data_IF_512294898590
#
_entry.id   IF_512294898590
#
_cell.length_a   1.000
_cell.length_b   1.000
_cell.length_c   1.000
_cell.angle_alpha   90.00
_cell.angle_beta   90.00
_cell.angle_gamma   90.00
#
_symmetry.space_group_name_H-M   'P 1'
#
loop_
_entity.id
_entity.type
_entity.pdbx_description
1 polymer ?
#
# COMPACT_ATOMS: atom_id res chain seq x y z
N UNK A 1 11.22 6.58 15.40
CA UNK A 1 10.38 7.31 14.64
C UNK A 1 11.27 8.23 13.50
N UNK A 2 11.20 8.04 12.23
CA UNK A 2 12.41 8.36 11.05
C UNK A 2 11.56 9.16 9.99
N UNK A 3 12.24 10.19 10.06
CA UNK A 3 11.61 11.84 9.28
C UNK A 3 12.51 11.75 8.10
N UNK A 4 11.94 11.71 6.51
CA UNK A 4 12.25 11.24 5.34
C UNK A 4 11.78 12.95 4.32
N UNK A 5 12.21 12.86 3.20
CA UNK A 5 11.58 13.47 2.09
C UNK A 5 12.18 12.85 0.99
N UNK A 6 11.44 13.03 -0.11
CA UNK A 6 12.04 12.76 -1.16
C UNK A 6 13.16 13.79 -2.14
N UNK A 7 14.07 12.76 -2.63
CA UNK A 7 15.39 13.91 -2.80
C UNK A 7 15.04 14.65 -4.54
N UNK A 8 14.03 13.79 -5.21
CA UNK A 8 13.89 13.96 -6.52
C UNK A 8 13.16 15.51 -6.81
N UNK A 9 13.29 16.35 -7.80
CA UNK A 9 12.43 17.52 -7.95
C UNK A 9 11.06 17.69 -8.43
N UNK A 10 11.06 16.41 -9.34
CA UNK A 10 9.98 15.97 -10.53
C UNK A 10 9.20 14.87 -9.89
N UNK A 11 8.00 14.68 -10.10
CA UNK A 11 7.21 13.28 -10.22
C UNK A 11 6.29 13.37 -11.56
N UNK A 12 5.94 12.12 -11.74
CA UNK A 12 5.52 11.45 -12.67
C UNK A 12 4.32 11.59 -12.73
N UNK A 13 2.97 12.28 -13.18
CA UNK A 13 1.60 12.38 -13.36
C UNK A 13 1.16 10.48 -14.05
N UNK A 14 -0.11 10.20 -13.82
CA UNK A 14 -0.47 8.58 -14.00
C UNK A 14 -1.15 8.86 -15.26
N UNK A 15 -1.05 10.19 -16.04
CA UNK A 15 -1.43 9.95 -17.79
C UNK A 15 0.57 10.38 -18.53
N UNK A 16 1.14 9.91 -17.76
CA UNK A 16 2.91 10.03 -18.13
C UNK A 16 3.71 11.01 -17.85
N UNK A 17 3.15 12.15 -18.12
CA UNK A 17 3.80 13.86 -17.57
C UNK A 17 4.30 13.84 -17.05
N UNK A 18 5.50 14.42 -16.68
CA UNK A 18 6.60 14.78 -15.86
C UNK A 18 6.15 16.49 -15.11
N UNK A 19 5.82 16.37 -13.73
CA UNK A 19 6.03 17.57 -13.31
C UNK A 19 6.85 18.18 -12.12
N UNK A 20 7.48 19.56 -12.43
CA UNK A 20 7.64 19.95 -11.11
C UNK A 20 7.11 21.00 -10.56
N UNK A 21 5.75 21.32 -10.73
CA UNK A 21 4.91 22.38 -10.76
C UNK A 21 4.66 21.86 -8.70
N UNK A 22 4.51 22.54 -8.07
CA UNK A 22 4.71 22.01 -6.63
C UNK A 22 3.37 22.76 -6.50
N UNK A 23 2.39 22.13 -6.00
CA UNK A 23 0.74 22.95 -5.43
C UNK A 23 0.67 22.80 -4.14
N UNK A 24 1.42 21.98 -2.93
CA UNK A 24 1.96 21.97 -1.87
C UNK A 24 2.44 20.89 -1.05
N UNK A 25 2.85 20.94 0.01
CA UNK A 25 3.33 19.66 0.81
C UNK A 25 2.34 18.97 1.89
N UNK A 26 2.62 17.92 2.18
CA UNK A 26 1.50 17.55 3.34
C UNK A 26 2.48 15.89 4.11
N UNK A 27 2.59 15.86 5.10
CA UNK A 27 3.23 14.61 6.24
C UNK A 27 2.75 13.32 6.13
N UNK A 28 3.01 12.19 5.78
CA UNK A 28 2.28 11.59 5.80
C UNK A 28 3.12 10.25 6.79
N UNK A 29 2.08 9.67 7.59
CA UNK A 29 2.87 8.39 8.85
C UNK A 29 2.67 7.40 7.88
N UNK A 30 3.96 6.47 7.46
CA UNK A 30 3.90 5.04 7.47
C UNK A 30 4.57 3.98 8.46
N UNK A 31 3.65 3.30 8.50
CA UNK A 31 4.03 2.14 8.85
C UNK A 31 5.14 1.12 8.36
N UNK A 32 6.83 0.70 8.88
CA UNK A 32 7.16 -0.46 8.01
C UNK A 32 7.46 -1.46 8.81
N UNK A 33 8.00 -2.22 8.50
CA UNK A 33 8.78 -3.69 8.73
C UNK A 33 8.94 -3.62 10.20
N UNK A 34 9.39 -3.88 10.95
CA UNK A 34 9.92 -3.88 12.35
C UNK A 34 11.75 -4.30 12.30
N UNK A 35 12.66 -2.99 12.94
CA UNK A 35 14.09 -3.23 12.69
C UNK A 35 14.98 -3.44 14.14
N UNK A 36 15.34 -4.65 14.11
CA UNK A 36 15.96 -5.09 15.61
C UNK A 36 14.91 -5.40 16.51
N UNK A 37 13.55 -6.26 15.51
CA UNK A 37 12.41 -6.37 16.93
C UNK A 37 11.44 -5.11 16.96
N UNK A 38 11.66 -3.52 17.00
CA UNK A 38 10.88 -2.27 17.06
C UNK A 38 10.26 -1.97 15.72
N UNK A 39 9.20 -1.39 16.13
CA UNK A 39 7.94 -1.11 15.23
C UNK A 39 8.59 0.22 14.66
N UNK A 40 8.77 0.29 13.46
CA UNK A 40 9.29 1.84 12.89
C UNK A 40 7.90 2.25 12.06
N UNK A 41 8.17 3.92 12.24
CA UNK A 41 7.33 4.31 11.86
C UNK A 41 7.67 5.55 11.23
N UNK A 42 7.51 5.57 9.67
CA UNK A 42 8.30 7.08 8.98
C UNK A 42 7.70 7.83 8.70
N UNK A 43 7.82 9.38 8.87
CA UNK A 43 6.97 10.46 9.26
C UNK A 43 7.87 10.83 7.36
N UNK A 44 6.97 10.82 6.14
CA UNK A 44 7.33 10.89 5.03
C UNK A 44 6.74 12.42 4.76
N UNK A 45 7.38 13.51 4.40
CA UNK A 45 7.27 14.65 3.65
C UNK A 45 6.92 14.48 2.20
N UNK A 46 5.71 14.65 1.79
CA UNK A 46 4.91 14.64 0.45
C UNK A 46 4.91 15.42 -0.06
N UNK A 47 5.32 15.66 -1.56
CA UNK A 47 4.76 17.25 -2.07
C UNK A 47 3.56 16.46 -2.99
N UNK A 48 2.69 17.86 -2.97
CA UNK A 48 1.68 17.54 -4.40
C UNK A 48 2.38 18.23 -5.78
N UNK A 49 2.05 18.08 -6.51
CA UNK A 49 1.85 18.32 -7.79
C UNK A 49 0.97 18.58 -8.49
N UNK A 50 1.26 19.62 -9.74
CA UNK A 50 0.11 19.77 -10.25
C UNK A 50 0.21 19.49 -12.04
N UNK A 51 -0.93 18.82 -12.92
CA UNK A 51 0.16 17.77 -14.19
C UNK A 51 -0.42 19.43 -15.01
N UNK A 52 0.82 19.33 -15.87
CA UNK A 52 0.77 20.56 -16.86
C UNK A 52 0.08 20.00 -18.13
N UNK A 53 -0.58 18.70 -18.25
CA UNK A 53 -1.23 18.47 -18.98
C UNK A 53 -3.03 18.93 -19.22
N UNK A 54 -3.15 19.90 -19.64
CA UNK A 54 -4.76 20.26 -20.05
C UNK A 54 -5.98 18.95 -19.97
N UNK A 55 -5.34 18.34 -20.96
CA UNK A 55 -6.36 17.40 -20.76
C UNK A 55 -6.31 16.18 -20.01
N UNK A 56 -4.92 15.95 -19.03
CA UNK A 56 -5.34 15.37 -17.57
C UNK A 56 -6.49 15.52 -16.64
N UNK A 57 -7.20 14.92 -16.51
CA UNK A 57 -8.33 14.66 -15.86
C UNK A 57 -7.86 14.82 -14.13
N UNK A 58 -6.85 14.28 -13.86
CA UNK A 58 -5.86 14.24 -12.47
C UNK A 58 -5.16 16.01 -12.79
N UNK A 59 -5.77 17.05 -12.60
CA UNK A 59 -5.10 18.36 -11.96
C UNK A 59 -3.65 18.32 -10.95
N UNK A 60 -4.20 18.13 -9.81
CA UNK A 60 -3.26 17.44 -9.12
C UNK A 60 -2.92 16.41 -8.25
N UNK A 61 -1.58 15.33 -8.35
CA UNK A 61 -1.15 14.05 -7.95
C UNK A 61 0.14 14.55 -6.65
N UNK A 62 -0.43 13.25 -5.76
CA UNK A 62 0.58 12.99 -4.72
C UNK A 62 2.22 12.03 -5.46
N UNK A 63 3.42 12.75 -4.78
CA UNK A 63 4.50 12.56 -5.66
C UNK A 63 4.51 10.95 -4.72
N UNK A 64 4.86 9.85 -5.84
CA UNK A 64 4.91 8.25 -5.36
C UNK A 64 6.75 8.02 -5.35
N UNK A 65 7.15 7.41 -4.01
CA UNK A 65 8.63 6.98 -4.09
C UNK A 65 8.40 5.47 -4.10
N UNK A 66 8.67 4.93 -5.38
CA UNK A 66 8.83 4.13 -5.73
C UNK A 66 9.14 2.60 -4.54
N UNK A 67 8.85 1.43 -4.15
CA UNK A 67 8.94 0.54 -2.75
C UNK A 67 8.66 1.12 -1.52
N UNK A 68 8.48 2.50 -1.49
CA UNK A 68 8.08 3.06 -0.09
C UNK A 68 6.50 3.73 0.08
N UNK A 69 6.12 4.12 -0.90
CA UNK A 69 4.49 4.70 -0.89
C UNK A 69 3.69 3.70 -2.07
N UNK A 70 2.65 3.49 -1.45
CA UNK A 70 1.37 3.14 -2.30
C UNK A 70 0.01 4.42 -2.46
N UNK A 71 -0.86 4.74 -3.02
CA UNK A 71 -1.86 5.65 -2.66
C UNK A 71 -2.95 4.98 -1.84
N UNK A 72 -2.80 5.69 -0.54
CA UNK A 72 -4.02 5.61 0.57
C UNK A 72 -3.84 4.46 1.18
N UNK A 73 -2.46 3.90 0.87
CA UNK A 73 -1.87 2.92 1.95
C UNK A 73 -1.39 3.21 3.41
N UNK A 74 -1.19 3.09 4.46
CA UNK A 74 -0.60 3.93 6.35
C UNK A 74 0.78 2.52 6.27
N UNK A 75 0.84 1.64 5.16
CA UNK A 75 1.67 0.38 5.45
C UNK A 75 2.67 0.64 4.16
N UNK A 76 3.94 0.56 4.38
CA UNK A 76 4.75 0.41 2.99
C UNK A 76 4.82 -0.97 2.18
N UNK A 77 4.74 -0.90 1.06
CA UNK A 77 4.59 -2.25 -0.24
C UNK A 77 4.86 -3.52 1.04
N UNK A 78 6.08 -3.05 1.62
CA UNK A 78 6.89 -4.53 2.02
C UNK A 78 6.23 -5.01 3.70
N UNK A 79 5.85 -3.79 4.16
CA UNK A 79 5.15 -4.43 5.63
C UNK A 79 4.12 -5.39 4.93
N UNK A 80 3.14 -4.74 4.06
CA UNK A 80 1.89 -4.87 3.41
C UNK A 80 1.90 -5.91 3.14
N UNK A 81 3.08 -7.01 2.31
CA UNK A 81 3.12 -8.06 2.03
C UNK A 81 3.24 -9.09 2.90
N UNK A 82 4.33 -8.58 3.85
CA UNK A 82 4.32 -9.70 4.70
C UNK A 82 2.95 -10.13 5.57
N UNK A 83 2.40 -8.76 5.92
CA UNK A 83 0.89 -9.13 6.76
C UNK A 83 0.04 -10.07 5.68
N UNK A 84 -0.06 -9.97 4.41
CA UNK A 84 -0.77 -10.59 3.30
C UNK A 84 -0.58 -11.86 3.92
N UNK A 85 1.14 -12.48 3.71
CA UNK A 85 1.40 -13.93 3.88
C UNK A 85 0.69 -14.07 5.10
N UNK A 86 1.28 -13.69 6.40
CA UNK A 86 0.69 -14.16 7.29
C UNK A 86 -0.33 -14.38 8.02
N UNK A 87 -1.70 -13.24 6.91
CA UNK A 87 -2.70 -14.02 6.93
C UNK A 87 -3.36 -15.01 6.05
N UNK A 88 -2.76 -15.20 5.06
CA UNK A 88 -2.75 -16.54 3.65
C UNK A 88 -2.43 -18.04 4.81
N UNK A 89 -1.26 -17.74 5.76
CA UNK A 89 -0.83 -18.69 6.12
C UNK A 89 -1.66 -19.30 7.61
N UNK A 90 -2.23 -17.90 8.01
CA UNK A 90 -3.05 -18.18 9.07
C UNK A 90 -4.59 -19.13 8.19
N UNK A 91 -5.04 -18.57 7.47
CA UNK A 91 -6.66 -19.08 6.67
C UNK A 91 -6.10 -20.33 6.28
N UNK A 92 -5.19 -20.59 5.54
CA UNK A 92 -5.25 -22.13 4.63
C UNK A 92 -5.11 -23.24 6.63
N UNK A 93 -4.69 -22.72 7.31
CA UNK A 93 -4.61 -23.65 8.80
C UNK A 93 -6.36 -23.37 9.66
N UNK A 94 -7.09 -22.12 8.65
CA UNK A 94 -8.21 -22.24 9.23
C UNK A 94 -9.82 -23.34 8.75
N UNK A 95 -8.91 -23.01 7.44
CA UNK A 95 -9.79 -23.95 6.46
C UNK A 95 -9.51 -25.46 6.18
N UNK A 96 -8.25 -26.07 6.52
CA UNK A 96 -8.24 -27.38 7.21
C UNK A 96 -8.91 -27.93 8.17
N UNK A 97 -8.87 -27.41 9.10
CA UNK A 97 -9.62 -26.96 10.40
C UNK A 97 -11.46 -27.57 10.28
N UNK A 98 -11.92 -26.32 9.25
CA UNK A 98 -13.43 -25.98 8.85
C UNK A 98 -13.67 -27.40 8.05
N UNK A 99 -12.72 -28.26 7.40
CA UNK A 99 -12.81 -29.30 6.37
C UNK A 99 -13.24 -30.54 7.22
N UNK A 100 -12.13 -30.47 8.19
CA UNK A 100 -12.28 -31.93 9.34
C UNK A 100 -13.77 -31.74 9.69
N UNK A 101 -14.08 -31.03 9.91
CA UNK A 101 -15.32 -30.74 11.32
C UNK A 101 -16.85 -30.65 10.10
N UNK A 102 -16.67 -30.77 8.93
CA UNK A 102 -17.95 -30.43 8.36
C UNK A 102 -17.92 -31.96 7.45
N UNK A 103 -18.34 -33.09 7.85
CA UNK A 103 -18.88 -34.07 7.32
C UNK A 103 -20.01 -33.78 6.35
N UNK A 104 -19.84 -33.05 5.07
CA UNK A 104 -21.35 -33.57 4.07
C UNK A 104 -21.76 -34.60 4.67
N UNK A 105 -22.88 -34.85 5.35
CA UNK A 105 -23.72 -35.89 5.20
C UNK A 105 -24.36 -35.49 3.67
N UNK A 106 -24.02 -36.94 2.87
CA UNK A 106 -24.06 -37.25 1.58
C UNK A 106 -25.98 -36.98 1.65
N UNK A 107 -26.85 -36.09 1.36
CA UNK A 107 -28.25 -36.12 1.56
C UNK A 107 -28.78 -37.03 0.16
N UNK A 108 -29.01 -38.23 0.19
CA UNK A 108 -29.63 -39.83 -0.77
C UNK A 108 -30.15 -39.44 -1.87
N UNK A 109 -29.87 -39.49 -2.87
CA UNK A 109 -30.11 -40.46 -4.15
C UNK A 109 -31.88 -40.55 -3.63
N UNK A 110 -32.96 -39.63 -3.85
CA UNK A 110 -34.53 -40.32 -4.71
C UNK A 110 -34.68 -39.19 -5.47
N UNK A 111 -35.19 -39.79 -6.86
CA UNK A 111 -35.56 -40.70 -7.52
C UNK A 111 -35.80 -40.09 -8.86
#
# INVERSE_FOLDING_TARGET
MLRTRARSTTAVCRCGQGSARVHGRYVRELRDVAVGGLGVVIQLSIRRFRCENAACSVVTFAEQIAGLTTPHSRHTPLLRGLLTQIGLALSGRAGTRLGCGRRSRSAGRRR
#
